data_IF_897758518290
#
_entry.id   IF_897758518290
#
_cell.length_a   1.000
_cell.length_b   1.000
_cell.length_c   1.000
_cell.angle_alpha   90.00
_cell.angle_beta   90.00
_cell.angle_gamma   90.00
#
_symmetry.space_group_name_H-M   'P 1'
#
loop_
_entity.id
_entity.type
_entity.pdbx_description
1 polymer ?
#
# COMPACT_ATOMS: atom_id res chain seq x y z
N UNK A 1 -23.75 2.64 -19.03
CA UNK A 1 -23.19 1.17 -18.17
C UNK A 1 -23.09 1.55 -16.80
N UNK A 2 -24.47 1.49 -15.74
CA UNK A 2 -24.19 2.17 -14.42
C UNK A 2 -23.66 1.16 -13.95
N UNK A 3 -21.90 1.66 -13.28
CA UNK A 3 -21.37 0.68 -12.75
C UNK A 3 -21.78 0.35 -10.67
N UNK A 4 -22.28 -0.76 -11.08
CA UNK A 4 -22.37 -1.04 -9.19
C UNK A 4 -21.17 -1.17 -8.74
N UNK A 5 -20.95 -0.18 -7.84
CA UNK A 5 -19.68 -0.02 -6.68
C UNK A 5 -19.60 -1.28 -6.53
N UNK A 6 -18.24 -2.06 -6.94
CA UNK A 6 -17.45 -2.99 -6.17
C UNK A 6 -16.92 -3.26 -4.86
N UNK A 7 -18.03 -3.36 -3.69
CA UNK A 7 -17.55 -3.33 -2.64
C UNK A 7 -16.87 -4.84 -2.18
N UNK A 8 -15.66 -4.38 -0.91
CA UNK A 8 -15.13 -6.04 -0.61
C UNK A 8 -15.75 -7.02 -0.79
N UNK A 9 -17.14 -6.62 0.27
CA UNK A 9 -18.05 -7.98 0.37
C UNK A 9 -18.31 -8.90 -0.65
N UNK A 10 -18.63 -7.98 -1.55
CA UNK A 10 -19.33 -8.27 -3.00
C UNK A 10 -18.78 -9.17 -3.69
N UNK A 11 -16.97 -8.73 -3.74
CA UNK A 11 -15.95 -9.16 -4.46
C UNK A 11 -15.85 -10.86 -4.42
N UNK A 12 -15.18 -11.12 -5.50
CA UNK A 12 -14.92 -13.02 -6.03
C UNK A 12 -13.78 -13.40 -4.91
N UNK A 13 -14.52 -14.59 -4.63
CA UNK A 13 -13.33 -15.15 -3.44
C UNK A 13 -12.01 -15.62 -4.46
N UNK A 14 -11.83 -16.28 -5.37
CA UNK A 14 -10.98 -16.74 -5.99
C UNK A 14 -11.07 -16.12 -7.17
N UNK A 15 -9.77 -16.02 -8.30
CA UNK A 15 -10.17 -15.77 -9.76
C UNK A 15 -9.98 -16.77 -10.43
N UNK A 16 -9.40 -17.79 -9.81
CA UNK A 16 -8.92 -19.06 -10.68
C UNK A 16 -7.33 -19.36 -11.24
N UNK A 17 -6.86 -18.12 -11.04
CA UNK A 17 -5.60 -18.46 -10.74
C UNK A 17 -4.66 -18.59 -9.61
N UNK A 18 -3.76 -19.10 -8.82
CA UNK A 18 -3.04 -19.30 -7.63
C UNK A 18 -1.65 -18.51 -7.79
N UNK A 19 -0.97 -18.40 -8.95
CA UNK A 19 0.60 -18.09 -9.13
C UNK A 19 0.67 -17.05 -10.43
N UNK A 20 -0.30 -16.10 -10.80
CA UNK A 20 -0.10 -14.99 -11.30
C UNK A 20 -1.39 -13.71 -11.40
N UNK A 21 -1.17 -13.29 -9.77
CA UNK A 21 -2.23 -12.23 -9.87
C UNK A 21 -1.79 -11.37 -10.77
N UNK A 22 -2.50 -10.78 -11.61
CA UNK A 22 -2.97 -10.11 -12.59
C UNK A 22 -1.79 -8.96 -12.60
N UNK A 23 -1.00 -9.54 -14.00
CA UNK A 23 0.56 -9.18 -14.21
C UNK A 23 0.05 -8.50 -16.12
N UNK A 24 -1.46 -8.67 -16.75
CA UNK A 24 -1.53 -8.51 -17.76
C UNK A 24 -2.00 -6.42 -18.10
N UNK A 25 -1.56 -6.26 -17.04
CA UNK A 25 -2.47 -4.87 -16.77
C UNK A 25 -1.55 -3.66 -16.11
N UNK A 26 -0.55 -4.09 -16.00
CA UNK A 26 0.56 -2.88 -15.26
C UNK A 26 0.95 -2.16 -16.29
N UNK A 27 0.99 -2.24 -17.46
CA UNK A 27 1.15 -1.66 -18.75
C UNK A 27 0.46 -0.39 -19.00
N UNK A 28 -1.03 -0.78 -18.06
CA UNK A 28 -1.73 0.49 -18.60
C UNK A 28 -1.83 1.50 -17.08
N UNK A 29 -0.62 0.72 -16.15
CA UNK A 29 -0.41 2.20 -15.27
C UNK A 29 -0.15 3.63 -15.41
N UNK A 30 -1.16 4.16 -14.65
CA UNK A 30 -0.49 5.70 -14.85
C UNK A 30 0.86 6.00 -14.63
N UNK A 31 1.35 6.76 -15.31
CA UNK A 31 2.87 7.41 -14.74
C UNK A 31 2.37 9.02 -14.01
N UNK A 32 2.87 8.60 -12.73
CA UNK A 32 2.32 9.64 -11.64
C UNK A 32 3.54 10.64 -11.58
N UNK A 33 4.87 10.26 -11.92
CA UNK A 33 6.32 11.29 -11.56
C UNK A 33 5.65 12.58 -11.81
N UNK A 34 5.20 13.43 -12.95
CA UNK A 34 4.58 14.47 -12.89
C UNK A 34 3.13 14.70 -12.35
N UNK A 35 2.32 14.14 -11.39
CA UNK A 35 0.76 14.47 -10.83
C UNK A 35 1.90 14.75 -9.38
N UNK A 36 0.36 15.84 -9.06
CA UNK A 36 0.68 16.20 -7.33
C UNK A 36 0.18 15.37 -6.44
N UNK A 37 0.71 15.37 -5.16
CA UNK A 37 0.21 14.35 -4.09
C UNK A 37 -1.22 14.38 -3.76
N UNK A 38 -1.87 12.77 -3.91
CA UNK A 38 -2.80 12.91 -4.19
C UNK A 38 -3.53 13.20 -2.67
N UNK A 39 -5.12 13.42 -1.86
CA UNK A 39 -5.52 13.85 -1.16
C UNK A 39 -5.16 12.82 -0.04
N UNK A 40 -5.49 11.90 -0.20
CA UNK A 40 -5.21 10.19 0.93
C UNK A 40 -3.92 10.16 1.17
N UNK A 41 -3.29 9.94 0.25
CA UNK A 41 -1.84 10.23 0.53
C UNK A 41 -1.27 11.66 1.27
N UNK A 42 -1.75 12.41 0.92
CA UNK A 42 -1.34 14.02 2.32
C UNK A 42 -2.17 13.67 3.41
N UNK A 43 -2.79 12.85 3.51
CA UNK A 43 -4.03 12.20 4.90
C UNK A 43 -2.63 11.47 5.40
N UNK A 44 -1.99 10.85 4.90
CA UNK A 44 -1.25 9.90 5.95
C UNK A 44 -0.49 10.49 5.85
N UNK A 45 1.01 11.90 5.54
CA UNK A 45 1.68 12.40 5.59
C UNK A 45 1.73 13.50 6.79
N UNK A 46 0.26 13.93 6.63
CA UNK A 46 -0.40 14.63 7.83
C UNK A 46 -0.51 13.83 9.41
N UNK A 47 -0.38 12.58 9.10
CA UNK A 47 -0.68 11.65 10.15
C UNK A 47 1.06 11.51 10.84
N UNK A 48 2.05 10.81 10.05
CA UNK A 48 3.20 10.64 9.99
C UNK A 48 4.01 11.83 10.58
N UNK A 49 3.61 13.25 10.13
CA UNK A 49 4.16 14.65 10.86
C UNK A 49 3.91 14.53 12.37
N UNK A 50 3.10 13.76 12.85
CA UNK A 50 2.31 13.93 14.46
C UNK A 50 3.15 12.69 15.22
N UNK A 51 3.36 11.64 15.07
CA UNK A 51 4.29 10.52 15.44
C UNK A 51 5.47 10.39 15.15
N UNK A 52 6.29 9.76 15.90
CA UNK A 52 7.73 9.33 15.56
C UNK A 52 8.16 8.61 14.39
N UNK A 53 8.61 9.04 13.56
CA UNK A 53 9.02 8.24 12.47
C UNK A 53 10.49 8.46 12.30
N UNK A 54 11.16 9.64 13.28
CA UNK A 54 12.57 9.22 13.66
C UNK A 54 13.26 7.86 13.47
N UNK A 55 14.21 7.78 12.94
CA UNK A 55 14.78 6.24 12.55
C UNK A 55 13.98 5.06 12.13
N UNK A 56 12.90 5.11 11.99
CA UNK A 56 11.80 4.08 11.37
C UNK A 56 12.85 3.87 9.84
N UNK A 57 12.01 2.82 9.40
CA UNK A 57 11.82 1.58 8.28
C UNK A 57 10.73 1.90 7.95
N UNK A 58 10.54 2.84 6.73
CA UNK A 58 9.58 2.53 5.75
C UNK A 58 8.96 1.83 4.61
N UNK A 59 8.09 1.16 4.29
CA UNK A 59 8.08 0.41 2.77
C UNK A 59 6.75 1.58 2.41
N UNK A 60 6.89 2.14 1.18
CA UNK A 60 5.93 3.14 0.79
C UNK A 60 5.49 2.33 -0.34
N UNK A 61 4.11 1.82 -0.92
CA UNK A 61 3.72 1.38 -1.64
C UNK A 61 2.78 2.62 -2.48
N UNK A 62 3.14 2.30 -3.58
CA UNK A 62 2.86 3.48 -5.19
C UNK A 62 3.43 4.77 -5.11
N UNK A 63 4.79 4.89 -5.32
CA UNK A 63 5.67 5.79 -5.00
C UNK A 63 5.28 7.11 -5.87
N UNK A 64 4.58 6.93 -6.96
CA UNK A 64 4.00 8.02 -7.69
C UNK A 64 5.59 9.12 -7.88
N UNK A 65 5.20 10.02 -7.71
CA UNK A 65 6.14 10.96 -7.54
C UNK A 65 7.65 11.43 -6.75
N UNK A 66 7.47 10.02 -5.53
CA UNK A 66 8.11 10.37 -5.07
C UNK A 66 8.57 11.51 -3.76
N UNK A 67 7.28 12.35 -3.88
CA UNK A 67 7.24 13.75 -2.64
C UNK A 67 7.13 12.91 -1.31
N UNK A 68 6.89 11.93 -1.08
CA UNK A 68 6.85 11.65 0.25
C UNK A 68 7.51 11.10 0.92
N UNK A 69 8.80 10.44 -0.21
CA UNK A 69 10.23 10.28 0.31
C UNK A 69 11.07 11.61 0.89
N UNK A 70 10.63 12.45 -0.15
CA UNK A 70 11.25 13.66 -0.14
C UNK A 70 11.30 14.20 0.94
N UNK A 71 10.41 14.17 1.77
CA UNK A 71 9.68 15.33 3.18
C UNK A 71 10.08 14.07 3.88
N UNK A 72 10.31 12.90 3.96
CA UNK A 72 10.62 12.29 5.08
C UNK A 72 12.17 11.35 5.47
N UNK A 73 12.68 11.35 4.22
CA UNK A 73 14.13 10.63 3.74
C UNK A 73 14.87 11.39 5.27
N UNK A 74 14.93 12.51 5.39
CA UNK A 74 16.14 13.25 6.45
C UNK A 74 15.41 12.63 7.77
N UNK A 75 14.22 12.11 8.09
CA UNK A 75 13.93 11.00 9.00
C UNK A 75 14.12 9.90 9.69
N UNK A 76 13.62 9.78 8.23
CA UNK A 76 13.63 8.02 8.11
C UNK A 76 15.34 7.35 8.23
N UNK A 77 15.31 6.00 8.48
CA UNK A 77 16.51 4.83 9.10
C UNK A 77 16.56 4.80 7.43
N UNK A 78 15.16 4.34 6.64
CA UNK A 78 15.26 4.01 5.46
C UNK A 78 13.72 3.68 4.91
N UNK A 79 14.20 3.92 3.27
CA UNK A 79 12.24 4.30 2.85
C UNK A 79 13.25 3.08 1.42
N UNK A 80 11.85 2.32 1.50
CA UNK A 80 11.74 1.07 0.56
C UNK A 80 10.32 1.36 -0.25
N UNK A 81 10.42 1.73 -1.51
CA UNK A 81 9.57 2.26 -2.71
C UNK A 81 8.72 1.19 -3.49
N UNK A 82 7.68 0.90 -3.52
CA UNK A 82 6.90 -0.03 -4.65
C UNK A 82 6.41 0.98 -5.62
N UNK A 83 6.70 0.40 -6.81
CA UNK A 83 5.76 0.88 -8.33
C UNK A 83 5.87 -0.25 -9.20
N UNK A 84 4.49 -0.26 -10.00
CA UNK A 84 4.69 -0.90 -11.03
C UNK A 84 4.81 -0.31 -12.37
N UNK A 85 5.51 0.95 -12.38
CA UNK A 85 5.98 1.63 -14.01
C UNK A 85 7.42 2.08 -13.47
N UNK A 86 8.24 1.83 -14.59
CA UNK A 86 9.66 2.09 -14.42
C UNK A 86 9.85 3.19 -14.86
N UNK A 87 9.06 4.17 -15.15
CA UNK A 87 9.09 5.72 -15.06
C UNK A 87 9.46 6.54 -13.64
N UNK A 88 8.85 5.96 -12.92
CA UNK A 88 8.79 6.29 -11.43
C UNK A 88 9.99 5.83 -10.40
N UNK A 89 10.30 4.80 -11.15
CA UNK A 89 11.65 3.92 -10.46
C UNK A 89 12.53 4.81 -10.81
N UNK A 90 12.64 4.94 -12.46
CA UNK A 90 14.19 6.39 -12.65
C UNK A 90 14.24 7.38 -12.17
N UNK A 91 12.61 8.27 -12.26
CA UNK A 91 12.47 9.52 -11.22
C UNK A 91 13.23 9.26 -9.90
N UNK A 92 12.83 8.55 -8.84
CA UNK A 92 13.22 8.00 -8.05
C UNK A 92 14.94 7.60 -7.39
N UNK A 93 15.45 7.04 -8.48
CA UNK A 93 16.77 7.15 -8.48
C UNK A 93 17.28 8.16 -9.30
N UNK A 94 16.85 9.53 -9.38
CA UNK A 94 17.39 10.47 -9.94
C UNK A 94 17.41 11.17 -8.72
N UNK A 95 16.88 11.19 -7.48
CA UNK A 95 16.74 12.32 -6.27
C UNK A 95 17.85 12.04 -5.87
N UNK A 96 18.72 10.43 -5.94
CA UNK A 96 19.98 10.31 -5.35
C UNK A 96 20.24 10.28 -3.76
N UNK A 97 18.96 9.63 -2.89
CA UNK A 97 18.40 9.87 -2.10
C UNK A 97 19.02 8.33 -1.32
N UNK A 98 20.13 8.40 -0.66
CA UNK A 98 20.99 7.45 -0.17
C UNK A 98 20.70 6.23 0.78
N UNK A 99 19.20 6.32 1.37
CA UNK A 99 18.58 5.87 2.18
C UNK A 99 16.94 5.70 1.45
N UNK A 100 16.99 5.61 0.36
CA UNK A 100 15.29 5.40 -0.54
C UNK A 100 16.10 4.39 -1.38
N UNK A 101 15.29 3.26 -1.50
CA UNK A 101 15.41 2.12 -2.85
C UNK A 101 14.14 2.20 -3.06
N UNK A 102 14.00 1.74 -4.54
CA UNK A 102 12.62 1.32 -5.60
C UNK A 102 12.74 0.15 -6.01
N UNK A 103 11.43 -0.49 -5.47
CA UNK A 103 11.59 -1.49 -6.57
C UNK A 103 10.34 -1.44 -7.62
N UNK A 104 10.14 -1.93 -9.03
CA UNK A 104 9.34 -2.32 -9.59
C UNK A 104 8.44 -3.65 -10.04
N UNK A 105 7.54 -3.45 -8.98
CA UNK A 105 7.44 -5.01 -8.41
C UNK A 105 5.30 -4.37 -8.24
N UNK A 106 4.93 -5.35 -8.33
CA UNK A 106 3.24 -5.77 -7.47
C UNK A 106 3.63 -6.23 -6.59
N UNK A 107 2.65 -5.31 -5.71
CA UNK A 107 2.02 -6.22 -4.70
C UNK A 107 1.82 -7.29 -4.14
N UNK A 108 0.71 -7.70 -5.20
CA UNK A 108 0.81 -8.84 -5.04
C UNK A 108 1.01 -10.23 -6.04
N UNK A 109 2.29 -9.57 -6.51
CA UNK A 109 3.67 -10.61 -6.76
C UNK A 109 4.09 -11.78 -6.01
N UNK A 110 4.22 -12.76 -6.48
CA UNK A 110 4.19 -14.08 -5.43
C UNK A 110 6.13 -13.65 -5.05
N UNK A 111 7.01 -12.75 -5.91
CA UNK A 111 8.29 -12.23 -5.63
C UNK A 111 8.40 -11.22 -4.41
N UNK A 112 6.88 -10.49 -3.96
CA UNK A 112 7.31 -10.01 -2.96
C UNK A 112 7.96 -10.15 -1.56
N UNK A 113 8.01 -11.67 -1.28
CA UNK A 113 8.67 -11.88 -0.14
C UNK A 113 10.11 -12.27 -0.61
N UNK A 114 10.52 -12.20 -1.23
CA UNK A 114 11.93 -12.38 -1.81
C UNK A 114 12.61 -10.69 -1.89
N UNK A 115 12.06 -9.93 -2.90
CA UNK A 115 12.52 -8.51 -2.76
C UNK A 115 12.39 -7.81 -1.74
N UNK A 116 11.15 -7.97 -0.85
CA UNK A 116 11.26 -7.92 0.60
C UNK A 116 11.33 -7.73 1.52
N UNK A 117 12.43 -8.31 1.46
CA UNK A 117 13.22 -8.99 2.76
C UNK A 117 13.23 -8.45 3.98
N UNK A 118 13.00 -6.95 4.41
CA UNK A 118 13.43 -6.32 4.93
C UNK A 118 11.63 -6.44 6.23
N UNK A 119 12.05 -5.70 7.69
CA UNK A 119 11.05 -5.62 8.48
C UNK A 119 10.58 -4.23 8.46
N UNK A 120 9.78 -3.77 8.68
CA UNK A 120 9.43 -2.35 8.58
C UNK A 120 8.28 -1.44 9.81
N UNK A 121 8.88 -0.87 10.04
CA UNK A 121 8.05 0.27 11.42
C UNK A 121 6.64 0.68 10.45
N UNK A 122 6.73 0.90 9.32
CA UNK A 122 5.56 1.72 8.63
C UNK A 122 5.40 0.95 7.32
N UNK A 123 4.10 0.55 6.80
CA UNK A 123 4.17 0.07 5.66
C UNK A 123 3.09 1.10 5.30
N UNK A 124 3.26 1.97 3.94
CA UNK A 124 2.01 2.83 3.90
C UNK A 124 1.57 2.45 2.12
N UNK A 125 0.03 2.51 2.76
CA UNK A 125 -0.75 1.79 1.40
C UNK A 125 -1.83 2.87 1.09
N UNK A 126 -1.64 3.83 0.72
CA UNK A 126 -3.23 4.34 1.43
C UNK A 126 -4.39 4.02 0.40
N UNK A 127 -4.44 3.00 -0.85
CA UNK A 127 -4.98 2.06 -1.75
C UNK A 127 -5.08 0.72 -1.30
N UNK A 128 -5.27 0.24 -0.26
CA UNK A 128 -5.07 -0.92 0.23
C UNK A 128 -5.54 -2.14 -1.01
N UNK A 129 -6.62 -2.05 -1.19
CA UNK A 129 -7.46 -3.39 -1.79
C UNK A 129 -7.30 -2.44 -3.64
N UNK A 130 -7.10 -1.73 -4.11
CA UNK A 130 -6.85 -1.50 -5.67
C UNK A 130 -5.39 -2.29 -6.01
N UNK A 131 -6.25 -2.48 -7.39
CA UNK A 131 -5.57 -3.52 -8.24
C UNK A 131 -6.00 -5.18 -8.04
N UNK A 132 -6.63 -5.48 -6.80
CA UNK A 132 -6.76 -6.65 -6.17
C UNK A 132 -7.70 -7.60 -7.36
N UNK A 133 -7.38 -8.70 -7.97
CA UNK A 133 -8.01 -9.65 -8.74
C UNK A 133 -8.81 -10.19 -7.85
N UNK A 134 -9.14 -10.51 -6.33
CA UNK A 134 -9.55 -11.54 -5.90
C UNK A 134 -9.30 -11.79 -4.01
N UNK A 135 -10.29 -11.71 -3.53
CA UNK A 135 -9.98 -11.77 -1.89
C UNK A 135 -9.07 -12.62 -1.54
N UNK A 136 -8.73 -13.88 -2.26
CA UNK A 136 -7.62 -14.50 -2.02
C UNK A 136 -6.40 -13.87 -2.63
N UNK A 137 -6.10 -12.90 -3.59
CA UNK A 137 -4.69 -12.26 -3.49
C UNK A 137 -4.69 -11.23 -2.39
N UNK A 138 -5.46 -10.79 -2.50
CA UNK A 138 -5.74 -9.55 -1.40
C UNK A 138 -5.10 -10.58 0.05
N UNK A 139 -6.11 -11.09 0.43
CA UNK A 139 -5.43 -12.14 1.47
C UNK A 139 -4.18 -12.09 1.56
N UNK A 140 -3.59 -13.07 0.72
CA UNK A 140 -2.20 -13.63 0.67
C UNK A 140 -1.34 -11.65 0.24
N UNK A 141 -1.41 -10.68 -0.26
CA UNK A 141 -0.61 -9.61 -0.04
C UNK A 141 -0.35 -9.01 1.36
N UNK A 142 -1.51 -9.38 1.67
CA UNK A 142 -2.07 -8.73 3.31
C UNK A 142 -0.78 -9.54 4.28
N UNK A 143 -1.17 -10.87 3.94
CA UNK A 143 -0.29 -11.66 5.43
C UNK A 143 0.95 -11.52 4.93
N UNK A 144 1.27 -10.90 3.36
CA UNK A 144 3.12 -10.63 3.22
C UNK A 144 3.27 -9.01 3.59
N UNK A 145 2.15 -8.36 3.81
CA UNK A 145 2.69 -6.82 4.85
C UNK A 145 2.93 -7.16 6.45
N UNK A 146 1.42 -8.08 6.87
CA UNK A 146 1.93 -8.07 8.26
C UNK A 146 3.39 -8.90 8.49
N UNK A 147 3.82 -9.98 8.05
CA UNK A 147 5.18 -10.76 7.93
C UNK A 147 6.39 -9.33 7.86
N UNK A 148 6.09 -8.26 7.09
CA UNK A 148 7.07 -7.38 7.22
C UNK A 148 7.03 -5.93 7.45
N UNK A 149 6.71 -6.47 8.72
CA UNK A 149 6.12 -5.55 9.71
C UNK A 149 6.36 -6.14 11.28
N UNK A 150 7.80 -4.74 11.65
CA UNK A 150 8.22 -5.40 13.39
C UNK A 150 7.24 -5.30 13.92
N UNK A 151 7.73 -6.32 15.39
CA UNK A 151 6.86 -6.49 16.38
C UNK A 151 5.88 -5.24 16.67
N UNK A 152 6.31 -3.90 16.90
CA UNK A 152 5.41 -3.05 17.01
C UNK A 152 4.70 -1.76 15.31
N UNK A 153 4.82 -2.97 14.35
CA UNK A 153 4.87 -2.14 12.91
C UNK A 153 3.37 -1.94 12.08
N UNK A 154 3.20 -0.89 11.92
CA UNK A 154 1.78 -0.70 11.51
C UNK A 154 1.80 -0.43 9.69
N UNK A 155 0.35 -1.14 9.35
CA UNK A 155 0.46 -0.77 7.43
C UNK A 155 -1.04 0.74 8.18
N UNK A 156 -0.13 1.72 7.43
CA UNK A 156 -1.08 3.22 7.39
C UNK A 156 -1.62 2.68 5.93
N UNK A 157 -3.24 3.52 6.29
CA UNK A 157 -4.00 3.23 4.97
C UNK A 157 -5.27 4.76 4.68
N UNK A 158 -6.00 4.66 4.39
CA UNK A 158 -6.49 6.11 3.72
C UNK A 158 -8.17 5.35 3.52
N UNK A 159 -9.23 6.03 3.84
CA UNK A 159 -10.51 6.12 4.13
C UNK A 159 -11.05 6.18 2.37
N UNK A 160 -10.26 7.70 1.89
CA UNK A 160 -10.25 8.27 0.78
C UNK A 160 -9.56 7.56 -0.49
N UNK A 161 -8.52 6.86 -0.44
CA UNK A 161 -8.00 6.12 -1.56
C UNK A 161 -8.33 4.62 -1.15
N UNK A 162 -8.70 4.34 -0.31
CA UNK A 162 -10.18 3.01 -0.44
C UNK A 162 -11.05 2.98 -0.76
N UNK A 163 -11.76 4.35 -0.89
CA UNK A 163 -12.98 4.72 -1.88
C UNK A 163 -12.88 4.83 -3.32
N UNK A 164 -11.52 4.88 -3.84
CA UNK A 164 -11.27 5.66 -4.99
C UNK A 164 -11.48 4.07 -5.83
N UNK A 165 -12.46 4.43 -6.75
CA UNK A 165 -13.03 3.08 -7.67
C UNK A 165 -12.12 3.18 -8.48
N UNK A 166 -11.07 2.89 -9.06
CA UNK A 166 -10.28 2.57 -10.44
C UNK A 166 -10.71 1.39 -11.21
N UNK A 167 -12.24 1.83 -11.87
CA UNK A 167 -13.08 0.69 -12.77
C UNK A 167 -12.84 -0.31 -12.85
N UNK A 168 -12.16 -1.05 -13.43
CA UNK A 168 -12.61 -2.79 -13.65
C UNK A 168 -11.64 -2.90 -12.24
N UNK A 169 -10.25 -2.19 -11.77
CA UNK A 169 -9.05 -2.93 -11.24
C UNK A 169 -8.83 -2.51 -9.87
N UNK A 170 -10.46 -2.74 -9.13
CA UNK A 170 -10.93 -2.60 -7.60
C UNK A 170 -11.28 -2.59 -7.14
N UNK A 171 -11.93 -2.51 -5.75
CA UNK A 171 -12.98 -2.99 -5.19
C UNK A 171 -12.70 -1.59 -3.85
N UNK A 172 -13.70 -1.23 -3.60
CA UNK A 172 -14.08 -0.17 -2.41
C UNK A 172 -14.00 -0.83 -1.25
N UNK A 173 -13.21 -0.15 -0.47
CA UNK A 173 -13.29 -1.17 1.15
C UNK A 173 -13.44 0.21 2.32
N UNK A 174 -14.52 -0.35 3.18
CA UNK A 174 -14.83 0.76 4.22
C UNK A 174 -14.24 0.15 5.51
N UNK A 175 -13.74 0.82 6.60
CA UNK A 175 -13.81 0.80 7.81
C UNK A 175 -14.51 -0.95 8.40
N UNK A 176 -15.32 -0.74 8.47
CA UNK A 176 -16.01 -1.89 8.59
C UNK A 176 -15.57 -3.21 7.78
N UNK A 177 -15.10 -3.17 6.70
CA UNK A 177 -14.23 -4.27 6.03
C UNK A 177 -13.06 -4.13 6.50
N UNK A 178 -12.02 -3.50 7.11
CA UNK A 178 -11.08 -3.31 7.50
C UNK A 178 -11.15 -4.12 8.83
N UNK A 179 -11.98 -3.69 9.65
CA UNK A 179 -12.26 -4.22 10.89
C UNK A 179 -12.66 -6.11 10.85
N UNK A 180 -13.48 -6.08 9.85
CA UNK A 180 -13.87 -7.52 9.59
C UNK A 180 -12.53 -8.56 9.48
N UNK A 181 -11.55 -7.98 9.41
CA UNK A 181 -9.82 -8.66 8.69
C UNK A 181 -9.67 -9.42 9.72
N UNK A 182 -9.84 -8.27 11.17
CA UNK A 182 -9.31 -8.92 12.48
C UNK A 182 -9.95 -10.36 12.98
N UNK A 183 -10.96 -10.84 12.06
CA UNK A 183 -11.76 -12.49 12.16
C UNK A 183 -10.87 -13.51 11.70
N UNK A 184 -9.76 -13.01 10.67
CA UNK A 184 -8.91 -13.54 9.47
C UNK A 184 -7.84 -14.00 9.70
N UNK A 185 -7.22 -12.76 10.45
CA UNK A 185 -5.87 -12.52 10.89
C UNK A 185 -5.49 -11.66 12.36
N UNK A 186 -4.14 -12.26 12.72
CA UNK A 186 -4.31 -11.34 13.86
C UNK A 186 -3.52 -10.65 14.05
N UNK A 187 -4.54 -9.27 14.17
CA UNK A 187 -4.20 -7.67 13.45
C UNK A 187 -5.27 -6.79 14.77
N UNK A 188 -5.07 -5.83 14.56
CA UNK A 188 -6.00 -5.20 15.40
C UNK A 188 -6.12 -3.42 14.41
N UNK A 189 -7.47 -2.94 13.91
CA UNK A 189 -7.97 -1.88 13.36
C UNK A 189 -7.92 -0.53 14.05
N UNK A 190 -7.27 0.13 14.32
CA UNK A 190 -7.48 1.52 15.16
C UNK A 190 -7.50 3.11 14.05
N UNK A 191 -8.73 4.14 14.50
CA UNK A 191 -8.93 4.88 13.92
C UNK A 191 -7.36 6.26 14.61
N UNK A 192 -6.79 6.47 13.21
CA UNK A 192 -5.61 7.70 13.66
C UNK A 192 -6.69 9.02 13.70
N UNK A 193 -7.39 9.26 12.32
CA UNK A 193 -7.56 10.32 11.83
C UNK A 193 -9.13 10.24 11.22
N UNK A 194 -10.54 10.79 11.33
CA UNK A 194 -11.41 10.46 10.63
C UNK A 194 -11.64 9.50 9.22
N UNK A 195 -10.17 9.37 8.40
CA UNK A 195 -9.91 9.03 7.40
C UNK A 195 -8.61 7.99 7.14
N UNK A 196 -7.53 7.80 8.29
CA UNK A 196 -6.54 7.11 8.80
C UNK A 196 -6.49 6.37 9.16
N UNK A 197 -6.30 5.12 8.88
CA UNK A 197 -6.54 3.79 9.82
C UNK A 197 -5.21 3.33 10.41
N UNK A 198 -4.82 2.68 11.07
CA UNK A 198 -3.60 1.87 11.47
C UNK A 198 -3.54 0.12 11.54
N UNK A 199 -2.88 -0.50 10.84
CA UNK A 199 -3.08 -2.00 11.14
C UNK A 199 -2.16 -1.90 11.74
N UNK A 200 -1.93 -3.15 13.15
CA UNK A 200 -1.04 -3.66 14.02
C UNK A 200 -1.31 -4.49 14.11
N UNK A 201 0.20 -5.63 13.88
CA UNK A 201 -0.22 -7.34 14.45
C UNK A 201 -0.61 -7.30 15.43
N UNK A 202 -1.44 -8.30 16.05
CA UNK A 202 -1.46 -8.73 17.37
C UNK A 202 -0.53 -8.96 17.86
N UNK A 203 -0.20 -9.31 19.06
CA UNK A 203 1.11 -9.88 19.86
C UNK A 203 0.67 -10.85 20.24
#
# INVERSE_FOLDING_TARGET
MSGETRTYAAYKEFCGNREQPWVTRISEAVDWTQQETTRDQACIEAVLDTIAVTGASILHVGVGNSRFTQRFASRARRIDGLTVHQNEKTHADALGLPNYTVYVLNKYSPEFVSVIANTYDFIIDNNLASFACCKYHFAVMFGNYLRALTSHGQILTCQIGMDAYHGDFGWVMTYADLVSLESKFPLHVSTLTDVVYAIAARQ
#
